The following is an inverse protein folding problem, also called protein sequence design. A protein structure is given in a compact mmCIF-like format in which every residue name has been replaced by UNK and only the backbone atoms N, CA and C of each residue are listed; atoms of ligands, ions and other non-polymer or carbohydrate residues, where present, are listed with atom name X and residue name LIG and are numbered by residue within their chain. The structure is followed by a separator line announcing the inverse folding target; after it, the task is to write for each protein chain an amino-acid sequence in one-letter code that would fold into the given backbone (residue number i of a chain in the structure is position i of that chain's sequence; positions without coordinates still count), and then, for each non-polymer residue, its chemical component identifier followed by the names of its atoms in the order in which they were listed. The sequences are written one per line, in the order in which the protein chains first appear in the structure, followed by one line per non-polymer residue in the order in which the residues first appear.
data_IF_918887731966
#
_entry.id   IF_918887731966
#
_cell.length_a   1.000
_cell.length_b   1.000
_cell.length_c   1.000
_cell.angle_alpha   90.00
_cell.angle_beta   90.00
_cell.angle_gamma   90.00
#
_symmetry.space_group_name_H-M   'P 1'
#
loop_
_entity.id
_entity.type
_entity.pdbx_description
1 polymer ?
#
# COMPACT_ATOMS: atom_id res chain seq x y z
N UNK A 1 -5.36 6.69 -9.48
CA UNK A 1 -6.48 6.84 -9.13
C UNK A 1 -7.19 8.71 -8.78
N UNK A 2 -6.12 9.63 -8.47
CA UNK A 2 -6.25 11.22 -8.49
C UNK A 2 -6.58 12.21 -9.67
N UNK A 3 -5.88 11.17 -10.92
CA UNK A 3 -5.90 11.87 -12.03
C UNK A 3 -7.29 11.20 -13.09
N UNK A 4 -7.80 10.03 -12.19
CA UNK A 4 -9.07 9.58 -13.01
C UNK A 4 -10.25 10.68 -12.38
N UNK A 5 -10.37 10.36 -10.78
CA UNK A 5 -11.56 11.44 -10.10
C UNK A 5 -11.02 12.86 -10.76
N UNK A 6 -10.18 13.52 -10.64
CA UNK A 6 -9.97 14.88 -11.52
C UNK A 6 -10.27 15.05 -12.90
N UNK A 7 -10.14 13.97 -13.94
CA UNK A 7 -10.87 14.16 -14.85
C UNK A 7 -12.30 14.19 -14.97
N UNK A 8 -12.64 12.96 -14.05
CA UNK A 8 -14.33 12.60 -13.76
C UNK A 8 -15.06 13.83 -13.28
N UNK A 9 -14.03 14.54 -12.41
CA UNK A 9 -14.94 15.84 -11.97
C UNK A 9 -14.75 16.81 -12.78
N UNK A 10 -13.84 17.39 -13.47
CA UNK A 10 -14.11 18.16 -14.45
C UNK A 10 -14.78 17.92 -16.01
N UNK A 11 -14.99 16.75 -16.30
CA UNK A 11 -15.92 16.39 -16.89
C UNK A 11 -17.79 16.47 -16.47
N UNK A 12 -17.57 16.65 -15.33
CA UNK A 12 -19.20 17.09 -14.60
C UNK A 12 -18.64 18.23 -14.05
N UNK A 13 -18.40 19.09 -14.71
CA UNK A 13 -18.44 20.96 -14.41
C UNK A 13 -17.84 21.53 -12.93
N UNK A 14 -17.05 20.67 -12.14
CA UNK A 14 -16.61 20.19 -10.76
C UNK A 14 -15.17 20.88 -10.84
N UNK A 15 -14.38 21.73 -10.33
CA UNK A 15 -13.44 22.07 -10.05
C UNK A 15 -12.76 21.72 -8.90
N UNK A 16 -11.84 20.50 -8.97
CA UNK A 16 -10.86 19.72 -7.86
C UNK A 16 -9.79 20.79 -7.51
N UNK A 17 -9.84 20.73 -6.23
CA UNK A 17 -8.84 21.21 -5.38
C UNK A 17 -7.95 20.38 -4.63
N UNK A 18 -6.75 19.85 -4.79
CA UNK A 18 -6.01 19.05 -4.11
C UNK A 18 -4.80 19.43 -3.06
N UNK A 19 -5.23 18.47 -1.34
CA UNK A 19 -4.23 19.19 -0.88
C UNK A 19 -3.71 17.75 -0.43
N UNK A 20 -2.20 18.03 0.09
CA UNK A 20 -1.07 16.94 0.15
C UNK A 20 -1.27 16.92 1.87
N UNK A 21 -1.49 16.00 2.18
CA UNK A 21 -1.87 15.69 3.94
C UNK A 21 -0.07 14.86 4.00
N UNK A 22 0.51 13.95 3.61
CA UNK A 22 1.84 13.68 3.57
C UNK A 22 1.79 12.29 4.63
N UNK A 23 0.40 11.54 5.01
CA UNK A 23 0.00 10.50 5.91
C UNK A 23 0.15 10.89 7.24
N UNK A 24 -0.69 12.44 7.48
CA UNK A 24 -0.70 12.88 8.62
C UNK A 24 -2.05 12.98 9.07
N UNK A 25 -2.14 12.56 9.95
CA UNK A 25 -3.89 12.08 10.85
C UNK A 25 -4.50 13.93 10.77
N UNK A 26 -3.52 14.82 11.56
CA UNK A 26 -3.62 16.04 12.63
C UNK A 26 -3.90 17.03 11.03
N UNK A 27 -2.59 16.82 10.07
CA UNK A 27 -3.01 17.44 8.70
C UNK A 27 -3.85 17.03 7.78
N UNK A 28 -4.71 16.01 7.62
CA UNK A 28 -6.10 15.48 7.48
C UNK A 28 -7.34 16.48 7.70
N UNK A 29 -7.48 16.40 9.35
CA UNK A 29 -8.31 16.90 10.11
C UNK A 29 -8.03 18.83 10.05
N UNK A 30 -7.07 19.43 9.75
CA UNK A 30 -6.61 21.12 9.19
C UNK A 30 -6.76 20.85 8.05
N UNK A 31 -6.82 19.77 7.10
CA UNK A 31 -7.46 20.13 5.68
C UNK A 31 -8.82 20.08 5.42
N UNK A 32 -9.47 19.23 6.01
CA UNK A 32 -11.01 19.17 6.26
C UNK A 32 -11.50 20.44 6.83
N UNK A 33 -10.85 21.08 7.60
CA UNK A 33 -11.21 22.36 8.55
C UNK A 33 -11.39 23.57 7.40
N UNK A 34 -10.01 23.02 6.75
CA UNK A 34 -9.95 24.76 5.44
C UNK A 34 -10.77 24.45 3.91
N UNK A 35 -10.94 23.48 3.92
CA UNK A 35 -11.94 23.12 2.73
C UNK A 35 -13.88 23.50 3.46
N UNK A 36 -13.63 22.88 4.54
CA UNK A 36 -14.60 23.65 5.20
C UNK A 36 -15.17 24.76 4.65
N UNK A 37 -13.90 25.94 5.25
CA UNK A 37 -13.91 26.88 5.43
C UNK A 37 -13.97 28.07 3.71
N UNK A 38 -13.93 27.00 3.19
CA UNK A 38 -13.92 27.53 1.54
C UNK A 38 -15.44 27.24 0.84
N UNK A 39 -16.17 26.49 1.19
CA UNK A 39 -17.28 25.86 1.17
C UNK A 39 -17.63 25.12 -0.16
N UNK A 40 -16.24 24.31 -0.18
CA UNK A 40 -16.50 22.78 -1.31
C UNK A 40 -17.97 22.51 -1.25
N UNK A 41 -18.13 22.16 -2.50
CA UNK A 41 -19.54 20.91 -2.38
C UNK A 41 -19.34 19.64 -1.64
N UNK A 42 -18.40 19.23 -1.69
CA UNK A 42 -17.63 17.72 -1.58
C UNK A 42 -16.03 17.45 -1.23
N UNK A 43 -15.93 16.70 0.06
CA UNK A 43 -14.94 15.92 0.24
C UNK A 43 -14.59 14.37 -0.08
N UNK A 44 -13.50 14.60 -0.59
CA UNK A 44 -12.97 12.83 -1.09
C UNK A 44 -11.29 12.75 -0.19
N UNK A 45 -11.36 11.81 0.73
CA UNK A 45 -10.35 11.83 1.28
C UNK A 45 -9.99 10.41 1.40
N UNK A 46 -8.58 10.23 0.91
CA UNK A 46 -7.68 9.33 1.02
C UNK A 46 -7.35 9.10 2.22
N UNK A 47 -7.98 8.30 3.50
CA UNK A 47 -7.50 8.40 5.07
C UNK A 47 -6.23 7.47 5.52
N UNK A 48 -5.53 7.73 5.87
CA UNK A 48 -4.23 7.32 6.91
C UNK A 48 -4.82 6.27 7.90
N UNK A 49 -6.04 6.62 8.50
CA UNK A 49 -6.70 5.85 9.57
C UNK A 49 -7.80 6.91 10.23
N UNK A 50 -7.61 6.41 11.23
CA UNK A 50 -9.03 7.51 12.43
C UNK A 50 -8.43 7.19 13.37
N UNK A 51 -9.01 8.31 14.45
CA UNK A 51 -8.74 8.56 15.70
C UNK A 51 -10.15 8.76 16.06
N UNK A 52 -10.53 9.30 17.21
CA UNK A 52 -11.89 9.72 18.15
C UNK A 52 -11.90 11.02 17.88
N UNK A 53 -10.75 11.71 17.76
CA UNK A 53 -10.56 13.64 17.18
C UNK A 53 -11.05 13.56 16.01
N UNK A 54 -10.30 12.36 15.09
CA UNK A 54 -10.97 12.64 13.70
C UNK A 54 -12.07 12.23 13.08
N UNK A 55 -12.98 11.39 13.78
CA UNK A 55 -13.96 10.67 13.88
C UNK A 55 -15.18 12.07 14.26
N UNK A 56 -14.88 12.69 15.26
CA UNK A 56 -15.30 14.05 16.02
C UNK A 56 -15.55 15.03 14.74
N UNK A 57 -14.41 15.30 14.25
CA UNK A 57 -14.15 16.60 13.41
C UNK A 57 -15.33 16.40 12.45
N UNK A 58 -15.17 15.10 11.51
CA UNK A 58 -16.17 14.66 10.30
C UNK A 58 -17.53 14.77 10.55
N UNK A 59 -17.90 13.67 12.15
CA UNK A 59 -19.37 14.37 12.37
C UNK A 59 -19.78 15.97 12.55
N UNK A 60 -19.23 16.86 12.16
CA UNK A 60 -19.32 18.36 12.46
C UNK A 60 -19.20 18.84 10.94
N UNK A 61 -18.76 17.88 10.41
CA UNK A 61 -18.99 18.26 9.04
C UNK A 61 -20.67 18.65 8.50
N UNK A 62 -21.06 19.39 7.09
CA UNK A 62 -22.36 19.39 6.40
C UNK A 62 -22.11 19.22 5.31
N UNK A 63 -20.69 19.25 4.99
CA UNK A 63 -20.72 18.36 3.42
C UNK A 63 -20.57 17.33 3.28
N UNK A 64 -21.28 16.31 2.45
CA UNK A 64 -21.06 15.05 1.75
C UNK A 64 -19.40 14.92 2.10
N UNK A 65 -19.09 13.95 2.85
CA UNK A 65 -17.77 13.12 2.90
C UNK A 65 -17.13 12.05 2.25
N UNK A 66 -16.85 11.49 1.13
CA UNK A 66 -16.13 9.89 0.99
C UNK A 66 -14.76 9.75 1.33
N UNK A 67 -14.39 8.30 2.11
CA UNK A 67 -13.31 7.77 2.53
C UNK A 67 -13.10 6.82 1.13
N UNK A 68 -11.68 7.16 0.41
CA UNK A 68 -11.05 6.30 -0.11
C UNK A 68 -9.35 5.16 0.60
N UNK A 69 -10.33 4.14 0.04
CA UNK A 69 -9.12 3.29 0.46
C UNK A 69 -8.97 2.63 1.93
N UNK A 70 -9.60 3.10 2.35
CA UNK A 70 -9.97 2.84 4.25
C UNK A 70 -10.92 2.74 4.78
N UNK A 71 -11.82 2.06 5.34
CA UNK A 71 -13.05 2.30 6.16
C UNK A 71 -12.74 3.20 7.00
N UNK A 72 -14.15 4.62 7.29
CA UNK A 72 -14.07 5.71 8.03
C UNK A 72 -15.07 5.11 8.75
N UNK A 73 -15.52 4.95 10.42
CA UNK A 73 -16.11 4.46 11.12
C UNK A 73 -17.78 5.76 10.65
N UNK A 74 -18.98 5.46 10.88
CA UNK A 74 -20.18 6.10 10.29
C UNK A 74 -19.99 7.16 8.83
N UNK A 75 -19.15 6.92 8.51
CA UNK A 75 -19.15 7.68 7.27
C UNK A 75 -19.18 6.13 5.71
N UNK A 76 -19.47 7.34 4.73
CA UNK A 76 -19.26 6.13 3.38
C UNK A 76 -17.61 6.42 2.75
N UNK A 77 -17.82 4.81 2.37
CA UNK A 77 -16.16 4.45 2.03
C UNK A 77 -16.46 3.90 0.86
N UNK A 78 -15.23 4.04 -0.24
CA UNK A 78 -14.73 3.02 -1.06
C UNK A 78 -13.77 2.66 -0.80
N UNK A 79 -13.48 1.24 -0.81
CA UNK A 79 -12.03 0.37 -0.45
C UNK A 79 -12.26 -1.17 -1.23
N UNK A 80 -10.57 -1.40 -1.28
CA UNK A 80 -9.87 -2.26 -1.48
C UNK A 80 -10.65 -3.65 -1.05
N UNK A 81 -10.33 -4.58 -1.62
CA UNK A 81 -10.76 -6.03 -0.81
C UNK A 81 -9.50 -6.85 -0.76
N UNK A 82 -8.74 -5.96 0.27
CA UNK A 82 -7.30 -5.66 0.46
C UNK A 82 -7.36 -7.32 1.32
N UNK A 83 -7.52 -7.67 2.32
CA UNK A 83 -7.65 -9.22 2.57
C UNK A 83 -7.38 -10.45 1.32
N UNK A 84 -8.61 -10.52 0.82
CA UNK A 84 -8.83 -11.40 -0.23
C UNK A 84 -7.86 -11.15 -1.34
N UNK A 85 -7.45 -10.28 -1.91
CA UNK A 85 -5.71 -9.65 -2.76
C UNK A 85 -4.86 -10.21 -2.07
N UNK A 86 -4.69 -9.98 -0.85
CA UNK A 86 -3.73 -10.47 -0.37
C UNK A 86 -3.29 -11.97 -0.02
N UNK A 87 -4.49 -12.33 0.48
CA UNK A 87 -4.24 -14.22 0.03
C UNK A 87 -4.18 -14.50 -1.08
N UNK A 88 -4.85 -14.30 -2.05
CA UNK A 88 -4.77 -14.48 -3.73
C UNK A 88 -3.04 -14.00 -3.83
N UNK A 89 -1.85 -13.45 -3.43
CA UNK A 89 -0.86 -13.08 -3.69
C UNK A 89 -0.17 -14.15 -2.70
N UNK A 90 -0.38 -14.51 -1.67
CA UNK A 90 0.27 -15.14 -0.65
C UNK A 90 -0.16 -16.75 -1.04
N UNK A 91 -1.43 -17.24 -1.45
CA UNK A 91 -1.30 -18.37 -2.16
C UNK A 91 -0.44 -18.82 -3.61
N UNK A 92 -0.64 -17.57 -4.20
CA UNK A 92 0.23 -17.43 -5.22
C UNK A 92 1.91 -18.01 -4.92
N UNK A 93 2.51 -17.18 -3.95
CA UNK A 93 3.71 -17.45 -3.58
C UNK A 93 3.99 -18.89 -2.77
N UNK A 94 3.01 -19.00 -1.89
CA UNK A 94 2.97 -20.31 -1.51
C UNK A 94 2.94 -21.86 -2.03
N UNK A 95 2.55 -21.73 -3.07
CA UNK A 95 2.30 -22.57 -4.12
C UNK A 95 3.48 -23.08 -5.00
N UNK A 96 4.61 -21.78 -5.00
CA UNK A 96 6.36 -22.27 -5.22
C UNK A 96 6.64 -22.69 -4.55
N UNK A 97 8.48 -23.14 -5.20
CA UNK A 97 9.13 -23.64 -4.27
C UNK A 97 10.64 -22.50 -4.10
N UNK A 98 10.09 -21.64 -3.29
CA UNK A 98 10.86 -21.10 -2.62
C UNK A 98 11.66 -21.75 -1.09
N UNK A 99 13.09 -21.14 -0.57
CA UNK A 99 13.75 -21.56 0.38
C UNK A 99 13.42 -20.68 1.43
N UNK A 100 13.48 -19.35 1.18
CA UNK A 100 13.16 -18.64 2.09
C UNK A 100 11.84 -17.46 1.55
N UNK A 101 10.81 -16.85 2.30
CA UNK A 101 10.23 -15.98 1.59
C UNK A 101 10.05 -14.82 2.84
N UNK A 102 10.16 -13.44 2.33
CA UNK A 102 10.20 -12.35 3.56
C UNK A 102 8.90 -11.03 2.76
N UNK A 103 9.02 -10.57 3.58
CA UNK A 103 7.72 -10.02 3.38
C UNK A 103 7.97 -8.27 4.38
N UNK A 104 8.63 -7.38 3.00
CA UNK A 104 8.25 -5.90 3.09
C UNK A 104 7.27 -5.28 3.56
N UNK A 105 6.71 -4.80 4.82
CA UNK A 105 5.49 -4.60 4.90
C UNK A 105 5.64 -3.37 5.80
N UNK A 106 4.46 -2.42 5.76
CA UNK A 106 4.21 -0.87 6.32
C UNK A 106 3.61 -1.79 7.66
N UNK A 107 3.58 -0.66 8.86
CA UNK A 107 2.79 -1.23 10.04
C UNK A 107 1.66 -1.00 10.04
N UNK A 108 1.04 -1.97 11.34
CA UNK A 108 -0.49 -2.53 11.24
C UNK A 108 -1.16 -1.14 11.86
N UNK A 109 -0.89 0.26 11.77
CA UNK A 109 -1.78 1.03 12.66
C UNK A 109 -2.56 1.62 10.90
N UNK A 110 -1.81 1.17 9.81
CA UNK A 110 -2.64 0.84 8.49
C UNK A 110 -3.53 -0.31 8.42
N UNK A 111 -4.46 0.29 8.87
CA UNK A 111 -5.93 -1.03 8.56
C UNK A 111 -5.52 -1.36 7.75
N UNK A 112 -5.84 -0.96 6.03
CA UNK A 112 -5.95 -1.55 4.87
C UNK A 112 -4.71 -2.49 4.30
N UNK A 113 -3.73 -1.74 4.33
CA UNK A 113 -2.28 -2.69 3.74
C UNK A 113 -1.38 -3.06 4.53
N UNK A 114 -1.14 -2.64 5.94
CA UNK A 114 -0.47 -2.69 6.94
C UNK A 114 -1.54 -4.05 7.89
N UNK A 115 -3.05 -4.23 7.88
CA UNK A 115 -3.44 -5.07 8.80
C UNK A 115 -3.83 -5.92 7.63
N UNK A 116 -5.21 -5.80 6.70
CA UNK A 116 -5.89 -6.78 6.46
C UNK A 116 -5.17 -7.35 5.04
N UNK A 117 -4.19 -6.40 4.23
CA UNK A 117 -3.70 -7.10 3.20
C UNK A 117 -2.70 -7.97 3.83
N UNK A 118 -2.01 -7.77 5.07
CA UNK A 118 -0.99 -8.25 5.67
C UNK A 118 -1.31 -9.73 5.89
N UNK A 119 -2.60 -9.72 6.81
CA UNK A 119 -3.27 -11.36 7.02
C UNK A 119 -3.35 -11.71 5.93
N UNK A 120 -3.94 -11.60 4.78
CA UNK A 120 -4.39 -12.41 4.02
C UNK A 120 -3.30 -12.72 3.22
N UNK A 121 -2.22 -11.98 3.14
CA UNK A 121 -0.97 -12.68 2.27
C UNK A 121 -0.43 -13.85 3.50
N UNK A 122 -0.49 -13.49 4.87
CA UNK A 122 0.12 -14.63 5.88
C UNK A 122 -1.17 -16.00 5.25
N UNK A 123 -2.23 -16.02 5.58
CA UNK A 123 -3.22 -16.81 5.29
C UNK A 123 -2.95 -17.41 3.75
N UNK A 124 -2.86 -16.78 3.11
CA UNK A 124 -3.07 -17.60 1.84
C UNK A 124 -1.11 -18.68 1.44
N UNK A 125 -0.05 -18.16 2.45
CA UNK A 125 1.02 -19.03 2.02
C UNK A 125 0.70 -19.84 3.14
N UNK A 126 -0.20 -20.22 4.53
CA UNK A 126 -0.57 -20.51 5.36
C UNK A 126 -1.08 -21.93 4.86
N UNK A 127 -2.22 -21.39 3.78
CA UNK A 127 -3.32 -22.60 2.88
C UNK A 127 -2.05 -23.41 2.15
N UNK A 128 -0.72 -23.38 2.01
CA UNK A 128 0.35 -24.02 1.39
C UNK A 128 1.17 -24.33 1.97
N UNK A 129 0.96 -24.55 3.24
CA UNK A 129 1.82 -25.24 4.60
C UNK A 129 3.02 -23.56 4.76
N UNK A 130 3.10 -23.10 4.25
CA UNK A 130 4.34 -22.27 4.25
C UNK A 130 4.27 -20.82 5.26
N UNK A 131 5.55 -20.20 5.60
CA UNK A 131 5.19 -18.77 6.73
C UNK A 131 5.78 -17.89 6.44
N UNK A 132 6.24 -16.42 5.84
CA UNK A 132 6.97 -16.07 5.52
C UNK A 132 8.41 -16.39 6.78
N UNK A 133 9.89 -16.06 6.52
CA UNK A 133 10.26 -16.30 7.19
C UNK A 133 10.85 -14.72 8.13
N UNK A 134 10.78 -14.16 7.72
CA UNK A 134 10.49 -12.44 8.26
C UNK A 134 9.88 -11.53 7.93
N UNK A 135 8.77 -10.35 8.49
CA UNK A 135 8.46 -10.00 8.36
C UNK A 135 9.40 -8.05 8.45
N UNK A 136 9.28 -7.68 7.27
CA UNK A 136 10.20 -6.48 7.77
C UNK A 136 9.54 -5.00 7.63
N UNK A 137 9.41 -4.61 8.67
CA UNK A 137 8.61 -3.49 8.61
C UNK A 137 9.64 -2.46 8.05
N UNK A 138 8.45 -1.49 6.77
CA UNK A 138 9.37 -0.44 6.02
C UNK A 138 7.98 0.84 6.55
N UNK A 139 7.90 1.52 5.15
CA UNK A 139 6.92 2.58 5.05
C UNK A 139 6.76 2.43 3.83
N UNK A 140 5.85 3.66 3.79
CA UNK A 140 5.33 3.37 1.59
C UNK A 140 6.46 4.55 0.87
N UNK A 141 7.46 4.73 1.55
CA UNK A 141 8.85 5.11 0.54
C UNK A 141 9.48 4.14 0.06
N UNK A 142 10.01 4.49 -1.10
CA UNK A 142 11.13 3.73 -1.45
C UNK A 142 12.46 3.89 -1.06
N UNK A 143 13.03 4.96 -0.32
CA UNK A 143 14.49 5.14 -0.09
C UNK A 143 14.16 4.01 1.25
N UNK A 144 13.45 3.91 1.93
CA UNK A 144 13.25 3.18 3.38
C UNK A 144 12.95 1.39 3.10
N UNK A 145 12.60 1.15 2.11
CA UNK A 145 12.60 -0.27 1.36
C UNK A 145 14.13 -0.64 0.93
N UNK A 146 15.01 0.42 0.24
CA UNK A 146 16.21 -0.11 -0.05
C UNK A 146 16.95 -0.19 1.59
N UNK A 147 16.74 1.09 2.23
CA UNK A 147 17.78 0.26 3.65
C UNK A 147 17.58 -1.23 3.88
N UNK A 148 15.76 -1.02 4.38
CA UNK A 148 15.60 -2.36 5.00
C UNK A 148 15.82 -3.61 4.42
N UNK A 149 15.96 -3.74 2.75
CA UNK A 149 16.13 -4.86 1.88
C UNK A 149 17.61 -4.79 2.32
N UNK A 150 18.49 -3.76 2.56
CA UNK A 150 19.96 -4.12 2.53
C UNK A 150 20.64 -4.79 4.23
N UNK A 151 19.40 -4.98 4.98
CA UNK A 151 19.62 -5.16 6.45
C UNK A 151 19.66 -7.20 6.00
N UNK A 152 19.04 -7.63 4.80
CA UNK A 152 18.74 -9.11 5.04
C UNK A 152 18.96 -9.92 4.16
N UNK A 153 19.27 -8.76 2.67
CA UNK A 153 19.83 -9.26 1.24
C UNK A 153 20.93 -10.62 1.62
N UNK A 154 22.17 -10.10 1.92
CA UNK A 154 23.76 -10.90 2.11
C UNK A 154 23.00 -12.19 2.96
N UNK A 155 22.18 -12.46 3.60
CA UNK A 155 21.95 -13.80 4.29
C UNK A 155 20.82 -14.59 3.75
N UNK A 156 20.38 -13.65 3.17
CA UNK A 156 19.31 -14.50 1.85
C UNK A 156 19.53 -15.67 1.28
N UNK A 157 18.70 -16.99 1.49
CA UNK A 157 19.46 -18.13 1.01
C UNK A 157 17.94 -18.21 -0.36
N UNK A 158 18.54 -18.32 -1.62
CA UNK A 158 17.78 -18.36 -2.74
C UNK A 158 17.33 -19.73 -3.63
N UNK A 159 16.56 -20.20 -4.26
CA UNK A 159 16.15 -19.39 -4.59
C UNK A 159 14.83 -18.79 -3.49
N UNK A 160 14.60 -17.62 -3.37
CA UNK A 160 14.07 -16.76 -2.31
C UNK A 160 12.52 -16.29 -2.99
N UNK A 161 11.51 -15.58 -2.34
CA UNK A 161 10.58 -14.30 -2.97
C UNK A 161 10.59 -13.38 -1.75
N UNK A 162 10.55 -12.21 -2.35
CA UNK A 162 10.20 -10.91 -1.15
C UNK A 162 9.14 -10.25 -1.79
N UNK A 163 7.70 -10.24 -1.12
CA UNK A 163 6.59 -10.25 -0.88
C UNK A 163 6.44 -8.81 -0.70
N UNK A 164 5.65 -7.23 -0.86
CA UNK A 164 6.22 -6.50 -1.40
C UNK A 164 4.52 -5.71 -0.94
N UNK A 165 4.29 -4.71 0.03
CA UNK A 165 3.09 -4.26 0.30
C UNK A 165 2.51 -3.43 -0.78
N UNK A 166 3.71 -2.53 -1.35
CA UNK A 166 3.29 -1.78 -2.62
C UNK A 166 4.23 -1.83 -3.40
N UNK A 167 4.02 -1.98 -5.20
CA UNK A 167 5.05 -1.55 -6.02
C UNK A 167 5.90 -0.72 -5.79
N UNK A 168 5.71 0.63 -4.53
CA UNK A 168 7.03 1.15 -4.95
C UNK A 168 7.85 0.78 -3.75
N UNK A 169 7.28 0.05 -2.52
CA UNK A 169 8.73 -0.61 -1.68
C UNK A 169 8.93 -1.78 -2.61
N UNK A 170 8.51 -2.47 -3.71
CA UNK A 170 9.11 -3.93 -4.50
C UNK A 170 10.54 -2.96 -5.59
N UNK A 171 9.88 -1.60 -6.03
CA UNK A 171 10.93 -0.97 -6.46
C UNK A 171 12.22 -0.42 -5.55
N UNK A 172 12.43 -0.36 -4.61
CA UNK A 172 13.46 -0.72 -3.55
C UNK A 172 14.23 -1.86 -3.96
N UNK A 173 13.30 -2.77 -3.47
CA UNK A 173 13.72 -4.41 -3.64
C UNK A 173 14.36 -4.69 -4.96
N UNK A 174 13.94 -3.95 -6.22
CA UNK A 174 14.96 -4.43 -7.76
C UNK A 174 16.08 -3.25 -7.51
N UNK A 175 16.17 -2.34 -7.11
CA UNK A 175 17.44 -1.34 -7.03
C UNK A 175 18.26 -2.43 -6.41
N UNK A 176 18.19 -2.58 -5.20
CA UNK A 176 19.77 -3.59 -4.18
C UNK A 176 19.61 -4.80 -4.87
N UNK A 177 18.56 -5.33 -5.39
CA UNK A 177 18.94 -6.72 -6.08
C UNK A 177 20.39 -6.30 -7.38
N UNK A 178 20.06 -5.14 -8.11
CA UNK A 178 20.64 -4.80 -9.64
C UNK A 178 22.21 -4.32 -9.18
N UNK A 179 22.16 -3.94 -7.91
CA UNK A 179 23.03 -3.28 -7.10
C UNK A 179 24.04 -4.67 -6.44
N UNK A 180 23.74 -5.43 -6.49
CA UNK A 180 24.42 -6.71 -6.02
C UNK A 180 24.54 -7.60 -6.50
N UNK A 181 23.75 -7.77 -8.32
CA UNK A 181 23.75 -8.57 -8.96
C UNK A 181 23.43 -9.85 -8.62
N UNK A 182 21.61 -9.73 -7.96
CA UNK A 182 21.25 -10.64 -7.79
C UNK A 182 20.28 -10.99 -8.74
N UNK A 183 19.94 -12.24 -9.69
CA UNK A 183 19.01 -12.42 -10.88
C UNK A 183 17.58 -11.97 -10.16
N UNK A 184 16.94 -11.63 -11.01
CA UNK A 184 15.15 -11.95 -10.80
C UNK A 184 14.94 -12.08 -12.28
N UNK A 185 13.88 -13.03 -12.05
CA UNK A 185 13.39 -13.81 -11.23
C UNK A 185 14.12 -15.40 -11.04
N UNK A 186 15.61 -15.34 -11.03
CA UNK A 186 15.74 -16.66 -11.25
C UNK A 186 16.62 -16.92 -9.67
N UNK A 187 17.55 -16.08 -9.23
CA UNK A 187 17.74 -16.14 -7.63
C UNK A 187 16.27 -15.83 -6.74
N UNK A 188 15.64 -14.61 -7.09
CA UNK A 188 14.42 -13.68 -6.22
C UNK A 188 13.82 -13.35 -7.12
N UNK A 189 12.43 -14.01 -6.54
CA UNK A 189 11.07 -13.62 -7.03
C UNK A 189 10.74 -12.27 -6.09
N UNK A 190 9.86 -11.33 -6.89
CA UNK A 190 9.48 -9.88 -6.52
C UNK A 190 7.89 -9.64 -6.60
N UNK A 191 7.33 -9.74 -5.58
CA UNK A 191 5.90 -9.14 -5.69
C UNK A 191 5.52 -8.00 -5.03
N UNK A 192 4.89 -7.02 -5.91
CA UNK A 192 4.34 -5.70 -5.57
C UNK A 192 2.75 -5.69 -5.35
N UNK A 193 2.40 -4.86 -5.18
CA UNK A 193 1.07 -4.33 -5.20
C UNK A 193 0.34 -2.79 -6.10
N UNK A 194 -0.17 -2.80 -6.23
CA UNK A 194 -1.02 -1.88 -7.29
C UNK A 194 -0.62 -1.48 -8.53
N UNK A 195 0.13 -2.21 -9.25
CA UNK A 195 0.00 -2.68 -11.00
C UNK A 195 0.25 -0.84 -11.58
N UNK A 196 1.57 -0.09 -10.73
CA UNK A 196 1.67 0.71 -11.65
C UNK A 196 2.57 0.58 -12.59
N UNK A 197 2.16 1.84 -13.41
CA UNK A 197 2.91 1.94 -15.35
C UNK A 197 4.80 1.85 -14.75
N UNK A 198 5.38 2.02 -13.75
CA UNK A 198 6.59 2.18 -13.75
C UNK A 198 6.92 0.18 -13.53
N UNK A 199 6.50 -0.15 -12.95
CA UNK A 199 6.01 -1.70 -13.24
C UNK A 199 6.64 -2.23 -14.38
N UNK A 200 5.93 -2.39 -15.30
CA UNK A 200 6.02 -2.93 -16.65
C UNK A 200 7.58 -2.32 -17.24
N UNK A 201 8.35 -1.13 -16.79
CA UNK A 201 9.59 -0.55 -17.29
C UNK A 201 10.87 -1.15 -16.56
N UNK A 202 10.46 -2.04 -15.68
CA UNK A 202 11.50 -2.86 -14.91
C UNK A 202 11.83 -4.14 -15.98
N UNK A 203 13.18 -4.75 -15.46
CA UNK A 203 13.43 -5.61 -16.11
C UNK A 203 14.07 -6.72 -15.03
N UNK A 204 13.36 -7.96 -15.31
CA UNK A 204 12.22 -8.08 -16.08
C UNK A 204 10.90 -7.29 -14.98
N UNK A 205 9.86 -7.36 -15.61
CA UNK A 205 8.22 -6.21 -15.65
C UNK A 205 8.11 -7.45 -13.81
N UNK A 206 7.92 -6.05 -13.09
CA UNK A 206 7.20 -6.94 -11.63
C UNK A 206 5.57 -7.66 -12.06
N UNK A 207 5.68 -8.38 -11.08
CA UNK A 207 5.06 -9.38 -10.63
C UNK A 207 3.94 -8.22 -9.42
N UNK A 208 2.96 -7.83 -9.99
CA UNK A 208 1.96 -7.08 -9.27
C UNK A 208 0.25 -7.51 -9.25
#
# INVERSE_FOLDING_TARGET
LVEVIVAYLKKNDYTPLIMHTENDIEEEIRCIERLKNMNVDGIMVLATGSTKEYEEAVKKLKIPILFLGQRFPGENSVINDDYNAGYAVGNYIGQRKFKEIYMLWVPEDDPAVGGERRHGVIDGLMSCEKKPKEVIETTFFYENAIENVQKFVDHMKTPAAVVCATDRIAFGVYKVMSEKGIRIPEEVSVVGFGDYEAGELLQPPLTT
#
